data_IF_917707777282
#
_entry.id   IF_917707777282
#
_cell.length_a   1.000
_cell.length_b   1.000
_cell.length_c   1.000
_cell.angle_alpha   90.00
_cell.angle_beta   90.00
_cell.angle_gamma   90.00
#
_symmetry.space_group_name_H-M   'P 1'
#
loop_
_entity.id
_entity.type
_entity.pdbx_description
1 polymer ?
#
# COMPACT_ATOMS: atom_id res chain seq x y z
N UNK A 1 20.86 8.35 7.07
CA UNK A 1 20.71 8.29 7.75
C UNK A 1 20.12 6.68 7.66
N UNK A 2 21.12 5.61 7.43
CA UNK A 2 20.93 3.70 7.22
C UNK A 2 19.65 3.12 7.40
N UNK A 3 18.66 3.53 6.10
CA UNK A 3 17.54 2.13 6.55
C UNK A 3 17.72 0.74 7.82
N UNK A 4 19.10 0.51 7.14
CA UNK A 4 19.62 -1.12 8.06
C UNK A 4 19.80 -0.58 9.28
N UNK A 5 20.66 0.59 9.45
CA UNK A 5 20.92 1.03 11.36
C UNK A 5 19.41 1.00 12.05
N UNK A 6 18.06 1.27 11.48
CA UNK A 6 17.11 1.41 12.43
C UNK A 6 16.26 -0.15 12.73
N UNK A 7 16.22 -1.09 11.91
CA UNK A 7 15.79 -2.47 12.18
C UNK A 7 16.43 -2.68 13.07
N UNK A 8 17.53 -2.62 14.21
CA UNK A 8 18.18 -2.93 15.37
C UNK A 8 17.73 -2.07 16.40
N UNK A 9 16.96 -0.64 16.46
CA UNK A 9 16.46 -0.46 17.44
C UNK A 9 14.89 -0.32 18.27
N UNK A 10 14.87 -0.54 19.54
CA UNK A 10 13.75 -1.38 20.01
C UNK A 10 12.49 0.09 19.52
N UNK A 11 11.39 -0.40 19.44
CA UNK A 11 10.27 0.31 18.83
C UNK A 11 9.75 0.95 20.55
N UNK A 12 9.61 2.13 20.27
CA UNK A 12 9.29 3.05 21.50
C UNK A 12 7.64 2.98 20.97
N UNK A 13 6.64 3.22 22.14
CA UNK A 13 5.23 3.32 21.86
C UNK A 13 4.90 4.76 21.33
N UNK A 14 5.76 6.04 21.97
CA UNK A 14 5.71 7.24 21.59
C UNK A 14 6.06 7.48 20.24
N UNK A 15 7.45 6.49 19.84
CA UNK A 15 8.09 6.34 18.11
C UNK A 15 6.53 6.05 17.33
N UNK A 16 5.66 4.92 17.68
CA UNK A 16 4.88 4.37 16.81
C UNK A 16 4.08 4.89 16.77
N UNK A 17 3.28 5.67 17.99
CA UNK A 17 2.28 6.75 17.97
C UNK A 17 2.63 8.47 17.28
N UNK A 18 3.91 8.93 16.96
CA UNK A 18 4.01 9.45 16.43
C UNK A 18 4.07 9.34 14.87
N UNK A 19 5.04 8.40 14.46
CA UNK A 19 5.06 7.68 13.15
C UNK A 19 3.78 7.25 12.41
N UNK A 20 2.68 7.06 13.27
CA UNK A 20 1.32 6.60 12.85
C UNK A 20 0.50 7.71 12.71
N UNK A 21 0.45 8.97 13.50
CA UNK A 21 -0.23 9.94 13.20
C UNK A 21 0.12 10.46 11.61
N UNK A 22 1.10 10.44 11.05
CA UNK A 22 1.48 11.06 9.75
C UNK A 22 1.01 10.72 8.68
N UNK A 23 0.26 9.59 8.70
CA UNK A 23 -0.67 8.98 7.63
C UNK A 23 -2.25 9.16 8.21
N UNK A 24 -2.64 10.07 9.34
CA UNK A 24 -3.88 10.07 10.18
C UNK A 24 -4.46 11.40 9.19
N UNK A 25 -5.71 10.90 8.18
CA UNK A 25 -6.49 11.99 7.22
C UNK A 25 -7.85 12.07 7.68
N UNK A 26 -8.32 11.88 8.79
CA UNK A 26 -9.17 12.17 10.07
C UNK A 26 -9.02 13.52 10.71
N UNK A 27 -8.01 14.13 10.39
CA UNK A 27 -7.52 15.09 10.92
C UNK A 27 -8.44 16.53 10.57
N UNK A 28 -8.95 17.37 11.69
CA UNK A 28 -9.80 18.29 11.19
C UNK A 28 -11.55 17.88 10.67
N UNK A 29 -12.16 16.76 10.94
CA UNK A 29 -13.18 16.76 11.27
C UNK A 29 -14.03 16.19 12.06
N UNK A 30 -15.29 16.98 12.75
CA UNK A 30 -15.80 16.66 13.98
C UNK A 30 -15.83 14.68 14.42
N UNK A 31 -15.96 14.18 12.99
CA UNK A 31 -16.21 12.81 13.28
C UNK A 31 -14.43 11.97 13.37
N UNK A 32 -14.46 12.96 13.45
CA UNK A 32 -12.68 12.05 13.69
C UNK A 32 -12.54 10.73 14.38
N UNK A 33 -12.96 10.94 15.98
CA UNK A 33 -13.39 10.13 16.88
C UNK A 33 -13.97 8.67 16.83
N UNK A 34 -15.42 9.08 15.77
CA UNK A 34 -16.39 8.04 15.18
C UNK A 34 -15.83 7.75 14.22
N UNK A 35 -14.62 7.91 13.21
CA UNK A 35 -14.27 7.01 11.95
C UNK A 35 -12.77 6.47 12.61
N UNK A 36 -12.09 6.45 13.56
CA UNK A 36 -11.39 6.00 14.42
C UNK A 36 -11.97 4.86 15.60
N UNK A 37 -12.53 5.36 16.24
CA UNK A 37 -13.12 4.30 16.90
C UNK A 37 -13.96 2.51 16.20
N UNK A 38 -14.83 3.34 14.96
CA UNK A 38 -15.48 2.36 13.76
C UNK A 38 -14.04 1.75 13.09
N UNK A 39 -13.38 2.75 12.93
CA UNK A 39 -12.21 1.73 12.49
C UNK A 39 -11.89 0.58 13.08
N UNK A 40 -11.17 0.94 14.30
CA UNK A 40 -11.16 -0.07 15.23
C UNK A 40 -11.80 -1.59 15.32
N UNK A 41 -13.28 -1.31 15.23
CA UNK A 41 -14.20 -2.04 15.37
C UNK A 41 -14.06 -2.87 14.00
N UNK A 42 -14.39 -2.55 12.74
CA UNK A 42 -14.00 -2.69 11.59
C UNK A 42 -12.93 -3.54 11.40
N UNK A 43 -11.47 -3.23 11.84
CA UNK A 43 -10.56 -4.23 11.81
C UNK A 43 -10.34 -5.20 12.49
N UNK A 44 -10.74 -5.71 13.55
CA UNK A 44 -11.57 -6.54 14.28
C UNK A 44 -12.10 -7.51 13.96
N UNK A 45 -13.21 -6.93 13.13
CA UNK A 45 -14.49 -7.48 12.01
C UNK A 45 -13.65 -8.31 11.10
N UNK A 46 -12.54 -7.42 10.31
CA UNK A 46 -11.81 -8.05 9.05
C UNK A 46 -10.95 -9.63 9.99
N UNK A 47 -10.44 -9.22 10.95
CA UNK A 47 -9.43 -10.75 11.38
C UNK A 47 -10.20 -11.46 11.81
N UNK A 48 -11.38 -11.77 12.32
CA UNK A 48 -12.53 -12.34 12.78
C UNK A 48 -13.00 -13.25 11.29
N UNK A 49 -13.23 -12.19 10.38
CA UNK A 49 -14.07 -12.61 9.07
C UNK A 49 -12.38 -13.15 8.18
N UNK A 50 -11.23 -12.99 8.62
CA UNK A 50 -10.33 -14.04 7.61
C UNK A 50 -9.57 -14.98 8.25
N UNK A 51 -10.00 -15.51 9.44
CA UNK A 51 -9.75 -16.39 10.16
C UNK A 51 -10.62 -17.44 9.95
N UNK A 52 -12.24 -16.87 9.84
CA UNK A 52 -13.05 -17.85 9.44
C UNK A 52 -12.96 -18.07 7.94
N UNK A 53 -12.51 -17.69 7.00
CA UNK A 53 -12.14 -17.32 5.42
C UNK A 53 -11.34 -18.71 5.14
N UNK A 54 -9.77 -18.60 6.88
CA UNK A 54 -8.78 -19.48 6.49
C UNK A 54 -9.53 -21.02 6.80
N UNK A 55 -10.31 -21.21 7.59
CA UNK A 55 -11.16 -22.43 8.09
C UNK A 55 -12.12 -23.19 7.08
N UNK A 56 -12.43 -22.33 5.83
CA UNK A 56 -13.57 -22.67 5.10
C UNK A 56 -12.58 -22.79 3.67
N UNK A 57 -12.01 -22.08 3.62
CA UNK A 57 -11.00 -22.13 2.01
C UNK A 57 -9.98 -22.24 2.27
N UNK A 58 -9.10 -23.19 1.46
CA UNK A 58 -7.91 -23.80 1.25
C UNK A 58 -6.34 -22.46 0.70
N UNK A 59 -6.76 -21.38 1.64
CA UNK A 59 -5.44 -20.02 1.16
C UNK A 59 -4.41 -20.55 1.75
N UNK A 60 -3.92 -20.05 0.80
CA UNK A 60 -2.09 -19.96 1.03
C UNK A 60 -1.84 -19.24 1.99
N UNK A 61 -1.86 -18.12 2.23
CA UNK A 61 -1.45 -17.42 3.33
C UNK A 61 -1.85 -17.76 4.99
N UNK A 62 -0.98 -17.61 5.97
CA UNK A 62 -1.02 -17.76 6.96
C UNK A 62 -1.97 -17.42 7.94
N UNK A 63 -2.52 -18.15 8.79
CA UNK A 63 -3.24 -17.53 9.98
C UNK A 63 -2.59 -16.57 10.24
N UNK A 64 -1.52 -16.30 10.83
CA UNK A 64 -0.92 -15.63 11.74
C UNK A 64 -0.69 -14.20 10.84
N UNK A 65 0.01 -14.46 9.13
CA UNK A 65 0.22 -13.48 8.36
C UNK A 65 -1.18 -12.34 7.96
N UNK A 66 -2.30 -13.00 7.84
CA UNK A 66 -3.77 -12.24 7.94
C UNK A 66 -4.20 -11.61 9.19
N UNK A 67 -4.17 -12.60 10.43
CA UNK A 67 -3.58 -11.59 11.47
C UNK A 67 -2.93 -10.26 12.04
N UNK A 68 -1.86 -10.63 11.85
CA UNK A 68 -0.67 -9.42 11.64
C UNK A 68 -0.97 -8.20 11.14
N UNK A 69 -1.62 -8.64 9.69
CA UNK A 69 -2.08 -6.86 8.59
C UNK A 69 -3.15 -6.71 9.72
N UNK A 70 -4.09 -7.65 10.01
CA UNK A 70 -5.72 -7.00 10.45
C UNK A 70 -5.32 -6.29 12.09
N UNK A 71 -4.29 -6.90 13.06
CA UNK A 71 -3.74 -6.43 13.92
C UNK A 71 -3.37 -4.99 13.85
N UNK A 72 -2.33 -5.13 13.75
CA UNK A 72 -1.52 -3.82 12.73
C UNK A 72 -2.58 -2.98 12.24
N UNK A 73 -3.54 -2.84 11.73
CA UNK A 73 -4.69 -1.95 11.03
C UNK A 73 -5.20 -1.54 12.41
N UNK A 74 -5.41 -2.15 13.05
CA UNK A 74 -6.35 -2.14 14.69
C UNK A 74 -5.58 -1.18 15.52
N UNK A 75 -4.21 -1.57 15.67
CA UNK A 75 -3.19 -0.55 16.41
C UNK A 75 -3.02 0.60 16.08
N UNK A 76 -3.08 0.92 14.64
CA UNK A 76 -3.12 2.57 14.37
C UNK A 76 -4.10 3.31 14.54
N UNK A 77 -5.32 2.53 14.36
CA UNK A 77 -7.01 3.11 15.04
C UNK A 77 -6.74 3.25 16.44
N UNK A 78 -6.42 2.28 17.70
CA UNK A 78 -6.60 2.62 18.91
C UNK A 78 -5.77 3.83 19.22
N UNK A 79 -4.39 3.81 18.96
CA UNK A 79 -3.34 4.84 18.75
C UNK A 79 -4.17 5.98 18.58
N UNK A 80 -5.09 6.25 17.38
CA UNK A 80 -5.44 7.50 16.69
C UNK A 80 -6.54 7.65 17.98
N UNK A 81 -7.37 7.09 17.91
CA UNK A 81 -8.41 7.14 19.48
C UNK A 81 -7.75 8.07 20.86
N UNK A 82 -6.86 7.31 21.15
CA UNK A 82 -5.56 7.61 22.45
C UNK A 82 -5.45 9.13 21.97
N UNK A 83 -4.77 9.51 20.84
CA UNK A 83 -4.42 10.58 20.40
C UNK A 83 -5.36 12.04 20.48
N UNK A 84 -6.42 11.32 19.93
CA UNK A 84 -7.51 12.50 20.36
C UNK A 84 -8.30 12.57 21.63
N UNK A 85 -8.15 12.00 22.46
CA UNK A 85 -8.86 11.66 23.86
C UNK A 85 -7.33 12.32 24.70
N UNK A 86 -6.50 12.59 23.70
CA UNK A 86 -5.03 13.25 24.70
C UNK A 86 -4.15 12.51 25.97
N UNK A 87 -4.34 11.01 25.57
CA UNK A 87 -3.61 10.20 26.10
C UNK A 87 -2.61 9.66 25.98
N UNK A 88 -1.61 10.44 27.17
CA UNK A 88 0.19 9.69 26.49
C UNK A 88 0.12 8.43 26.13
N UNK A 89 1.25 8.27 24.93
CA UNK A 89 1.51 6.79 24.81
C UNK A 89 2.09 6.02 25.88
N UNK A 90 2.60 6.74 26.70
CA UNK A 90 3.47 5.76 27.89
C UNK A 90 2.34 5.59 28.96
N UNK A 91 1.96 6.35 29.07
CA UNK A 91 0.17 6.17 30.13
C UNK A 91 -0.63 5.00 29.45
N UNK A 92 -0.78 5.00 27.96
CA UNK A 92 -1.31 4.07 27.39
C UNK A 92 -0.54 2.35 27.56
N UNK A 93 0.70 2.52 27.68
CA UNK A 93 1.54 1.39 27.61
C UNK A 93 1.55 0.96 29.01
N UNK A 94 1.86 1.82 30.04
CA UNK A 94 1.39 1.78 31.54
C UNK A 94 0.31 0.99 32.01
N UNK A 95 -0.81 1.33 31.21
CA UNK A 95 -2.43 1.04 32.00
C UNK A 95 -2.30 -0.28 31.14
N UNK A 96 -1.55 -0.37 29.98
CA UNK A 96 -1.96 -1.92 29.06
C UNK A 96 -0.74 -3.19 30.45
N UNK A 97 0.36 -2.75 30.49
CA UNK A 97 1.07 -3.86 31.44
C UNK A 97 0.24 -3.77 32.85
N UNK A 98 -0.01 -3.13 33.14
CA UNK A 98 -1.02 -3.11 34.50
C UNK A 98 -1.77 -3.89 34.49
N UNK A 99 -2.72 -3.74 33.20
CA UNK A 99 -3.56 -4.88 33.05
C UNK A 99 -3.46 -6.34 32.89
N UNK A 100 -2.07 -6.44 32.34
CA UNK A 100 -1.25 -7.81 31.76
C UNK A 100 -0.72 -8.46 33.17
N UNK A 101 -0.37 -7.76 33.69
CA UNK A 101 0.28 -8.12 34.91
C UNK A 101 -0.83 -8.27 35.68
N UNK A 102 -1.52 -7.88 36.07
CA UNK A 102 -3.25 -8.21 37.56
C UNK A 102 -3.87 -9.34 37.13
N UNK A 103 -4.03 -9.49 35.64
CA UNK A 103 -4.64 -11.07 35.12
C UNK A 103 -3.58 -11.86 35.06
N UNK A 104 -2.37 -11.98 34.88
CA UNK A 104 -1.44 -13.03 35.40
C UNK A 104 -1.25 -13.16 37.00
N UNK A 105 -1.73 -12.46 37.86
CA UNK A 105 -1.23 -12.49 39.04
C UNK A 105 0.06 -12.19 39.47
N UNK A 106 0.55 -11.17 38.67
CA UNK A 106 1.96 -10.63 39.00
C UNK A 106 1.94 -9.32 39.57
N UNK A 107 2.66 -9.46 40.55
CA UNK A 107 3.62 -7.67 41.06
C UNK A 107 4.70 -7.60 40.61
N UNK A 108 4.74 -6.85 40.06
CA UNK A 108 5.71 -6.02 39.52
C UNK A 108 6.38 -4.37 38.92
N UNK A 109 7.13 -3.70 39.49
CA UNK A 109 7.46 -2.76 39.18
C UNK A 109 7.62 -2.21 37.59
N UNK A 110 6.71 -1.07 37.12
CA UNK A 110 6.62 -0.97 35.69
C UNK A 110 7.92 -0.28 35.11
N UNK A 111 8.12 -0.78 34.01
CA UNK A 111 8.62 -0.32 33.36
C UNK A 111 9.02 1.36 33.27
N UNK A 112 10.45 1.90 32.88
CA UNK A 112 10.51 2.81 32.86
C UNK A 112 10.06 3.74 31.51
N UNK A 113 10.02 4.62 31.47
CA UNK A 113 9.49 5.43 29.75
C UNK A 113 10.99 5.96 29.25
N UNK A 114 10.93 5.78 28.76
CA UNK A 114 9.76 5.19 26.75
C UNK A 114 9.15 3.67 26.67
N UNK A 115 8.26 3.10 27.31
CA UNK A 115 7.88 2.11 27.16
C UNK A 115 7.68 1.73 25.60
N UNK A 116 8.16 0.68 25.61
CA UNK A 116 8.04 0.11 24.04
C UNK A 116 7.10 -1.19 23.97
N UNK A 117 7.13 -1.44 22.56
CA UNK A 117 6.67 -3.03 22.26
C UNK A 117 7.27 -4.42 22.86
N UNK A 118 8.42 -4.68 23.04
CA UNK A 118 9.41 -4.90 23.89
C UNK A 118 9.21 -5.21 25.29
N UNK A 119 8.59 -4.34 26.01
CA UNK A 119 8.19 -4.90 27.46
C UNK A 119 6.70 -4.91 27.20
N UNK A 120 5.79 -4.76 26.68
CA UNK A 120 4.65 -5.64 26.38
C UNK A 120 4.74 -7.08 26.03
N UNK A 121 5.89 -7.19 25.28
CA UNK A 121 6.11 -8.73 24.64
C UNK A 121 7.03 -9.34 25.52
N UNK A 122 7.81 -8.91 26.39
CA UNK A 122 8.45 -9.24 27.69
C UNK A 122 7.55 -10.20 29.08
N UNK A 123 6.30 -8.93 28.76
CA UNK A 123 5.40 -9.63 29.95
C UNK A 123 4.46 -10.88 29.44
N UNK A 124 3.79 -10.96 28.06
CA UNK A 124 3.47 -11.75 27.27
C UNK A 124 4.08 -13.19 27.68
N UNK A 125 5.14 -13.12 27.38
CA UNK A 125 6.80 -14.12 27.39
C UNK A 125 7.37 -15.01 28.48
N UNK A 126 6.69 -13.89 29.64
CA UNK A 126 6.94 -14.39 31.24
C UNK A 126 6.06 -15.38 31.29
N UNK A 127 4.66 -15.15 30.70
CA UNK A 127 3.71 -16.12 31.20
C UNK A 127 3.22 -16.72 29.72
N UNK A 128 3.89 -17.75 28.70
CA UNK A 128 4.04 -18.59 27.90
C UNK A 128 3.31 -19.86 28.29
N UNK A 129 2.28 -20.03 27.90
CA UNK A 129 1.36 -21.15 28.52
C UNK A 129 0.57 -21.19 29.55
N UNK A 130 0.73 -20.11 30.31
CA UNK A 130 -0.28 -19.78 31.65
C UNK A 130 -1.35 -18.53 30.99
N UNK A 131 -1.24 -18.54 30.12
CA UNK A 131 -2.61 -17.44 29.29
C UNK A 131 -3.41 -18.80 29.25
N UNK A 132 -4.32 -19.10 30.14
CA UNK A 132 -5.05 -20.51 29.86
C UNK A 132 -6.36 -19.89 29.06
N UNK A 133 -6.23 -19.07 27.67
CA UNK A 133 -6.84 -18.82 27.01
C UNK A 133 -6.94 -19.24 25.57
N UNK A 134 -8.15 -20.08 25.01
CA UNK A 134 -8.13 -20.76 23.58
C UNK A 134 -7.83 -19.67 22.64
N UNK A 135 -7.10 -19.48 21.44
CA UNK A 135 -7.47 -18.58 20.64
C UNK A 135 -9.30 -18.23 19.61
N UNK A 136 -10.08 -18.86 20.08
CA UNK A 136 -11.45 -18.43 20.06
C UNK A 136 -11.55 -17.76 20.97
N UNK A 137 -11.31 -17.90 22.54
CA UNK A 137 -11.80 -17.27 23.45
C UNK A 137 -11.27 -15.55 23.52
N UNK A 138 -10.10 -15.53 22.86
CA UNK A 138 -8.97 -14.59 22.90
C UNK A 138 -9.82 -13.38 21.69
N UNK A 139 -10.11 -14.02 20.69
CA UNK A 139 -11.08 -13.15 19.58
C UNK A 139 -12.49 -12.88 19.81
N UNK A 140 -13.30 -13.72 21.15
CA UNK A 140 -14.21 -13.49 21.45
C UNK A 140 -13.54 -12.15 22.35
N UNK A 141 -13.10 -12.09 23.11
CA UNK A 141 -12.45 -11.19 23.99
C UNK A 141 -12.28 -9.40 23.34
N UNK A 142 -11.48 -9.78 22.31
CA UNK A 142 -10.99 -8.85 21.31
C UNK A 142 -11.94 -8.09 21.10
N UNK A 143 -13.27 -9.24 20.17
CA UNK A 143 -14.38 -8.70 19.65
C UNK A 143 -15.17 -7.90 20.78
N UNK A 144 -15.43 -8.21 21.54
CA UNK A 144 -16.27 -7.50 22.69
C UNK A 144 -16.07 -5.81 22.99
N UNK A 145 -13.99 -6.19 23.50
CA UNK A 145 -13.88 -4.74 23.45
C UNK A 145 -13.49 -4.00 22.54
N UNK A 146 -13.61 -4.72 20.90
CA UNK A 146 -14.10 -3.34 19.72
C UNK A 146 -15.38 -3.46 19.80
N UNK A 147 -16.13 -4.06 20.25
CA UNK A 147 -17.83 -3.65 20.34
C UNK A 147 -18.30 -2.68 21.47
N UNK A 148 -17.59 -2.69 22.20
CA UNK A 148 -17.78 -1.77 23.33
C UNK A 148 -17.08 -0.70 22.99
N UNK A 149 -16.04 -0.11 22.72
CA UNK A 149 -15.23 1.23 22.17
C UNK A 149 -16.51 1.46 21.23
N UNK A 150 -16.98 1.12 20.26
CA UNK A 150 -18.12 1.53 18.98
C UNK A 150 -19.30 1.34 19.48
N UNK A 151 -19.69 1.06 20.53
CA UNK A 151 -20.87 1.27 21.21
C UNK A 151 -20.73 2.75 21.88
N UNK A 152 -19.83 2.90 22.34
CA UNK A 152 -19.60 3.87 23.41
C UNK A 152 -19.52 4.94 22.83
N UNK A 153 -20.50 6.67 23.60
CA UNK A 153 -20.49 7.27 22.51
C UNK A 153 -19.72 8.40 22.67
N UNK A 154 -19.21 9.07 20.89
CA UNK A 154 -18.00 10.05 21.18
C UNK A 154 -17.78 11.27 22.74
N UNK A 155 -19.09 11.97 23.22
CA UNK A 155 -19.33 12.44 23.97
C UNK A 155 -19.31 11.74 25.15
N UNK A 156 -19.11 10.52 25.46
CA UNK A 156 -18.74 9.94 26.44
C UNK A 156 -17.49 9.43 26.29
N UNK A 157 -16.49 9.22 25.90
CA UNK A 157 -15.10 9.21 25.87
C UNK A 157 -14.54 10.41 25.96
N UNK A 158 -15.25 11.42 25.30
CA UNK A 158 -14.76 12.81 25.65
C UNK A 158 -14.82 13.76 27.13
N UNK A 159 -15.83 12.96 27.63
CA UNK A 159 -16.42 13.37 29.10
C UNK A 159 -15.63 12.26 30.24
N UNK A 160 -14.98 11.61 29.80
CA UNK A 160 -14.44 10.40 30.71
C UNK A 160 -13.15 11.62 31.87
N UNK A 161 -12.68 11.44 32.20
CA UNK A 161 -11.77 11.92 33.01
C UNK A 161 -10.24 11.12 32.98
N UNK A 162 -9.60 11.73 32.39
CA UNK A 162 -8.04 11.24 31.71
C UNK A 162 -7.57 10.08 32.36
N UNK A 163 -7.52 9.51 33.94
CA UNK A 163 -6.85 8.41 34.25
C UNK A 163 -8.12 7.76 33.56
N UNK A 164 -9.29 7.47 33.98
CA UNK A 164 -10.41 6.43 33.20
C UNK A 164 -9.97 6.61 31.95
N UNK A 165 -10.33 7.61 31.00
CA UNK A 165 -10.43 6.99 30.04
C UNK A 165 -8.73 5.99 29.61
N UNK A 166 -7.66 6.40 29.75
CA UNK A 166 -6.64 5.70 29.88
C UNK A 166 -6.32 3.85 30.48
N UNK A 167 -7.16 3.66 31.89
CA UNK A 167 -7.57 2.80 31.73
C UNK A 167 -8.13 1.64 31.14
N UNK A 168 -9.19 2.71 30.55
CA UNK A 168 -10.57 1.98 29.24
C UNK A 168 -10.10 1.47 28.70
N UNK A 169 -8.50 2.97 27.71
CA UNK A 169 -8.17 1.83 26.35
C UNK A 169 -6.99 1.33 26.81
N UNK A 170 -6.12 1.31 28.09
CA UNK A 170 -5.16 0.39 28.49
C UNK A 170 -5.79 -0.95 27.98
N UNK A 171 -6.93 -1.34 28.70
CA UNK A 171 -7.73 -2.64 28.57
C UNK A 171 -7.97 -3.06 27.05
N UNK A 172 -8.16 -2.40 26.39
CA UNK A 172 -8.67 -2.95 24.99
C UNK A 172 -7.01 -3.13 24.32
N UNK A 173 -6.09 -2.46 24.99
CA UNK A 173 -4.57 -2.49 24.44
C UNK A 173 -3.90 -3.72 24.77
N UNK A 174 -4.65 -4.27 25.75
CA UNK A 174 -4.14 -5.48 26.88
C UNK A 174 -5.23 -7.16 25.62
N UNK A 175 -6.07 -6.27 25.50
CA UNK A 175 -6.62 -7.73 24.71
C UNK A 175 -5.99 -7.65 23.29
N UNK A 176 -5.63 -6.54 22.62
CA UNK A 176 -4.98 -6.73 21.50
C UNK A 176 -4.00 -6.96 21.71
N UNK A 177 -3.19 -7.01 22.97
CA UNK A 177 -1.83 -7.64 22.82
C UNK A 177 -1.94 -8.99 23.14
N UNK A 178 -2.79 -9.53 23.62
CA UNK A 178 -3.02 -10.69 24.26
C UNK A 178 -3.68 -11.34 22.36
N UNK A 179 -4.57 -10.85 22.11
CA UNK A 179 -4.97 -11.55 20.32
C UNK A 179 -3.39 -11.71 19.82
N UNK A 180 -2.32 -10.67 19.60
CA UNK A 180 -1.18 -11.04 18.89
C UNK A 180 -0.34 -12.01 19.48
N UNK A 181 -0.59 -12.56 21.00
CA UNK A 181 0.36 -13.56 21.44
C UNK A 181 -0.43 -14.98 20.95
N UNK A 182 -1.80 -15.17 20.38
CA UNK A 182 -2.82 -16.12 20.26
C UNK A 182 -2.54 -16.43 18.92
N UNK A 183 -2.14 -15.72 18.36
CA UNK A 183 -1.54 -16.12 16.84
C UNK A 183 -0.12 -16.33 16.58
N UNK A 184 0.58 -15.93 18.03
CA UNK A 184 2.47 -16.18 17.86
C UNK A 184 2.81 -15.23 17.82
N UNK A 185 2.45 -13.66 17.24
CA UNK A 185 2.73 -12.92 16.98
C UNK A 185 3.09 -11.97 18.22
N UNK A 186 4.70 -11.34 17.88
CA UNK A 186 5.40 -10.36 18.86
C UNK A 186 4.32 -8.86 18.42
N UNK A 187 4.23 -8.32 19.52
CA UNK A 187 3.02 -7.20 19.18
C UNK A 187 4.47 -5.83 18.47
N UNK A 188 5.86 -6.08 19.01
CA UNK A 188 6.56 -5.28 18.08
C UNK A 188 6.54 -5.60 16.59
N UNK A 189 6.74 -6.55 16.05
CA UNK A 189 6.91 -7.54 14.99
C UNK A 189 5.25 -6.56 14.29
N UNK A 190 4.48 -6.86 14.61
CA UNK A 190 2.83 -5.88 13.97
C UNK A 190 3.19 -5.12 14.45
N UNK A 191 3.91 -4.13 15.37
CA UNK A 191 3.96 -2.73 14.69
C UNK A 191 4.38 -2.24 13.53
N UNK A 192 5.99 -2.91 13.64
CA UNK A 192 6.84 -2.43 12.92
C UNK A 192 5.79 -2.87 11.05
N UNK A 193 5.65 -3.97 11.10
CA UNK A 193 5.03 -4.54 9.97
C UNK A 193 3.79 -3.44 9.70
N UNK A 194 2.72 -2.58 10.01
CA UNK A 194 1.87 -1.68 10.16
C UNK A 194 2.64 0.03 10.02
N UNK A 195 3.56 -0.10 10.31
CA UNK A 195 4.68 1.41 10.28
C UNK A 195 5.14 0.72 8.54
N UNK A 196 5.69 -0.06 7.89
CA UNK A 196 6.12 -0.47 6.65
C UNK A 196 5.51 -0.53 5.62
N UNK A 197 3.70 -0.67 6.24
CA UNK A 197 2.55 -0.81 5.00
C UNK A 197 2.48 0.93 5.14
N UNK A 198 2.11 1.52 6.15
CA UNK A 198 1.92 3.10 6.26
C UNK A 198 2.80 3.38 5.41
N UNK A 199 4.52 3.50 5.66
CA UNK A 199 5.21 4.35 4.99
C UNK A 199 5.46 3.57 3.15
N UNK A 200 4.81 2.82 2.86
CA UNK A 200 4.83 2.24 1.60
C UNK A 200 3.72 2.59 0.83
N UNK A 201 2.64 3.21 1.54
CA UNK A 201 1.15 3.51 0.73
C UNK A 201 1.44 5.16 0.90
N UNK A 202 1.51 6.20 2.11
CA UNK A 202 1.47 6.77 2.58
C UNK A 202 2.44 7.96 3.18
N UNK A 203 4.03 7.71 2.60
CA UNK A 203 5.61 8.23 3.53
C UNK A 203 5.48 9.68 3.31
N UNK A 204 6.18 9.89 4.60
CA UNK A 204 5.89 11.47 4.92
C UNK A 204 7.11 12.10 3.86
N UNK A 205 7.92 11.36 3.27
CA UNK A 205 8.49 11.94 2.37
C UNK A 205 8.95 10.94 0.93
N UNK A 206 8.44 11.77 0.14
CA UNK A 206 8.61 10.63 -1.44
C UNK A 206 9.91 10.18 -1.71
N UNK A 207 10.50 9.06 -1.90
CA UNK A 207 11.93 8.35 -1.99
C UNK A 207 11.72 7.56 -3.50
N UNK A 208 11.64 7.55 -4.43
CA UNK A 208 11.85 7.30 -5.69
C UNK A 208 12.50 5.54 -5.48
N UNK A 209 12.48 4.54 -5.94
CA UNK A 209 13.34 3.35 -6.04
C UNK A 209 14.26 3.49 -6.79
N UNK A 210 15.73 3.00 -6.67
CA UNK A 210 16.67 3.15 -7.91
C UNK A 210 16.10 2.85 -9.00
N UNK A 211 16.75 3.12 -10.32
CA UNK A 211 16.00 2.37 -11.42
C UNK A 211 16.97 1.20 -11.80
N UNK A 212 15.97 0.06 -12.26
CA UNK A 212 16.69 -1.21 -12.57
C UNK A 212 17.73 -1.65 -14.01
N UNK A 213 17.86 -0.47 -14.69
CA UNK A 213 19.14 0.09 -15.16
C UNK A 213 20.04 0.58 -15.20
N UNK A 214 20.82 0.38 -14.14
CA UNK A 214 22.01 2.20 -13.54
C UNK A 214 22.86 1.20 -14.62
N UNK A 215 23.40 2.82 -15.15
CA UNK A 215 24.56 3.39 -15.93
C UNK A 215 25.93 2.15 -15.40
N UNK A 216 26.13 2.04 -14.16
CA UNK A 216 27.41 1.33 -13.98
C UNK A 216 27.09 -0.19 -13.73
N UNK A 217 26.10 -0.69 -14.28
CA UNK A 217 26.20 -2.34 -14.63
C UNK A 217 25.65 -2.50 -16.64
N UNK A 218 24.77 -1.61 -16.85
CA UNK A 218 24.33 -1.79 -17.97
C UNK A 218 24.88 -0.72 -19.25
N UNK A 219 25.14 -0.79 -20.92
CA UNK A 219 25.22 0.00 -21.55
C UNK A 219 23.77 0.45 -21.83
N UNK A 220 24.43 1.41 -23.16
CA UNK A 220 23.67 2.68 -23.16
C UNK A 220 22.10 1.71 -23.92
N UNK A 221 22.56 0.72 -25.10
CA UNK A 221 21.80 -0.01 -25.65
C UNK A 221 20.58 -0.92 -25.23
N UNK A 222 21.25 -1.21 -23.64
CA UNK A 222 20.03 -2.11 -22.93
C UNK A 222 19.39 -1.67 -21.44
N UNK A 223 19.60 -0.25 -21.37
CA UNK A 223 18.97 1.16 -21.05
C UNK A 223 17.72 2.08 -21.76
N UNK A 224 16.76 1.98 -20.91
CA UNK A 224 16.06 2.98 -21.28
C UNK A 224 16.27 4.37 -21.23
N UNK A 225 16.65 5.14 -22.52
CA UNK A 225 16.77 6.78 -22.76
C UNK A 225 16.09 7.35 -21.31
N UNK A 226 16.94 8.17 -20.70
CA UNK A 226 16.06 8.56 -19.75
C UNK A 226 15.14 9.82 -19.61
N UNK A 227 14.95 10.14 -21.10
CA UNK A 227 13.75 11.55 -21.33
C UNK A 227 14.07 10.50 -23.03
N UNK A 228 13.04 10.21 -23.36
CA UNK A 228 12.15 10.23 -24.71
C UNK A 228 10.49 10.35 -24.80
N UNK A 229 10.51 10.79 -26.02
CA UNK A 229 9.30 11.25 -26.70
C UNK A 229 8.09 10.16 -27.56
N UNK A 230 6.96 9.51 -27.39
CA UNK A 230 6.13 8.85 -28.07
C UNK A 230 5.20 9.45 -28.71
N UNK A 231 5.40 9.69 -30.33
CA UNK A 231 3.44 10.25 -30.74
C UNK A 231 2.94 9.17 -31.35
N UNK A 232 1.36 9.48 -30.19
CA UNK A 232 0.17 8.49 -30.68
C UNK A 232 -0.70 9.29 -31.75
N UNK A 233 -1.00 8.47 -33.03
CA UNK A 233 -1.38 8.91 -33.86
C UNK A 233 -2.65 8.22 -34.18
N UNK A 234 -3.76 8.62 -33.68
CA UNK A 234 -5.44 7.49 -34.19
C UNK A 234 -5.29 7.68 -35.71
N UNK A 235 -5.68 6.81 -36.86
CA UNK A 235 -6.54 6.50 -37.89
C UNK A 235 -7.68 5.81 -37.79
N UNK A 236 -7.91 6.08 -39.17
CA UNK A 236 -9.64 5.83 -39.35
C UNK A 236 -9.39 4.31 -40.39
N UNK A 237 -9.27 3.49 -39.46
CA UNK A 237 -9.94 2.34 -41.16
C UNK A 237 -11.25 2.64 -41.58
N UNK A 238 -11.48 1.61 -42.55
CA UNK A 238 -13.28 1.42 -43.01
C UNK A 238 -13.74 0.87 -42.09
N UNK A 239 -13.73 0.66 -40.69
CA UNK A 239 -14.56 -0.16 -39.62
C UNK A 239 -14.31 0.28 -38.32
N UNK A 240 -12.89 0.79 -38.20
CA UNK A 240 -12.47 0.89 -36.37
C UNK A 240 -11.26 2.00 -36.66
N UNK A 241 -10.92 2.74 -35.67
CA UNK A 241 -10.02 3.34 -35.48
C UNK A 241 -9.30 2.45 -34.97
N UNK A 242 -7.56 3.15 -35.19
CA UNK A 242 -6.50 2.48 -34.56
C UNK A 242 -5.67 3.58 -34.41
N UNK A 243 -4.67 3.30 -33.41
CA UNK A 243 -3.55 3.80 -32.95
C UNK A 243 -2.22 3.55 -33.90
N UNK A 244 -1.30 4.15 -34.26
CA UNK A 244 -0.34 3.74 -34.43
C UNK A 244 1.06 4.89 -33.79
N UNK A 245 2.22 4.43 -32.97
CA UNK A 245 2.74 4.71 -32.36
C UNK A 245 4.20 5.17 -33.20
N UNK A 246 4.83 6.61 -32.90
CA UNK A 246 5.90 6.90 -33.80
C UNK A 246 7.12 7.08 -32.92
N UNK A 247 7.83 6.85 -32.91
CA UNK A 247 9.35 7.36 -32.08
C UNK A 247 10.21 7.70 -33.03
N UNK A 248 10.85 9.07 -32.94
CA UNK A 248 12.00 9.93 -34.35
C UNK A 248 11.12 9.64 -35.18
N UNK A 249 10.42 9.45 -35.70
CA UNK A 249 9.73 9.65 -37.04
C UNK A 249 9.70 8.12 -37.13
N UNK A 250 10.07 7.08 -36.93
CA UNK A 250 9.64 5.83 -37.04
C UNK A 250 8.76 4.86 -36.46
N UNK A 251 7.52 4.49 -37.38
CA UNK A 251 7.09 3.44 -36.47
C UNK A 251 7.35 2.59 -35.69
N UNK A 252 6.46 2.41 -34.28
CA UNK A 252 7.17 1.30 -33.38
C UNK A 252 5.92 0.32 -33.36
N UNK A 253 6.13 -1.12 -33.15
CA UNK A 253 4.92 -1.90 -32.60
C UNK A 253 3.82 -2.18 -34.05
N UNK A 254 3.27 -2.73 -33.44
CA UNK A 254 1.80 -3.17 -34.58
C UNK A 254 0.72 -2.11 -34.06
N UNK A 255 -0.15 -1.92 -34.79
CA UNK A 255 -1.31 -1.05 -34.98
C UNK A 255 -2.48 -1.53 -33.61
N UNK A 256 -2.71 -0.60 -32.83
CA UNK A 256 -3.49 -0.68 -31.52
C UNK A 256 -4.45 -0.33 -31.94
N UNK A 257 -5.67 -1.19 -31.19
CA UNK A 257 -7.25 -1.20 -31.43
C UNK A 257 -8.04 -0.93 -30.07
N UNK A 258 -8.85 -1.19 -30.20
CA UNK A 258 -9.84 -1.13 -28.55
C UNK A 258 -9.93 -2.62 -28.15
N UNK A 259 -9.70 -3.72 -29.20
CA UNK A 259 -9.82 -5.20 -28.97
C UNK A 259 -10.63 -5.68 -28.29
N UNK A 260 -11.94 -4.46 -28.72
CA UNK A 260 -13.18 -4.90 -27.89
C UNK A 260 -14.60 -4.64 -28.80
N UNK A 261 -15.36 -5.10 -28.80
CA UNK A 261 -16.70 -4.83 -29.64
C UNK A 261 -17.54 -3.55 -29.26
N UNK A 262 -16.99 -2.90 -28.32
CA UNK A 262 -17.44 -1.62 -27.83
C UNK A 262 -16.41 -0.51 -27.96
N UNK A 263 -15.89 0.28 -29.00
CA UNK A 263 -15.09 1.30 -28.29
C UNK A 263 -14.93 1.60 -27.02
N UNK A 264 -14.25 1.71 -26.70
CA UNK A 264 -13.71 1.99 -25.54
C UNK A 264 -12.40 3.01 -25.18
N UNK A 265 -11.51 3.16 -26.19
CA UNK A 265 -10.83 3.45 -25.61
C UNK A 265 -9.52 3.17 -26.01
N UNK A 266 -9.25 1.69 -25.17
CA UNK A 266 -8.03 0.43 -25.45
C UNK A 266 -6.71 0.84 -25.81
N UNK A 267 -7.09 1.67 -27.53
CA UNK A 267 -6.34 1.39 -28.42
C UNK A 267 -4.99 2.71 -28.15
N UNK A 268 -4.87 3.28 -27.12
CA UNK A 268 -4.51 4.25 -26.09
C UNK A 268 -3.30 3.84 -25.68
N UNK A 269 -3.42 2.20 -24.54
CA UNK A 269 -3.14 1.78 -23.51
C UNK A 269 -1.80 1.65 -23.37
N UNK A 270 -0.79 1.80 -24.43
CA UNK A 270 0.34 1.51 -24.33
C UNK A 270 1.28 2.77 -23.62
N UNK A 271 0.50 4.15 -23.43
CA UNK A 271 0.30 5.08 -22.28
C UNK A 271 0.59 4.58 -20.66
N UNK A 272 -0.02 3.21 -20.22
CA UNK A 272 0.53 2.94 -19.52
C UNK A 272 1.58 2.24 -18.86
N UNK A 273 2.15 1.53 -19.75
CA UNK A 273 3.88 0.88 -20.44
C UNK A 273 4.58 2.22 -19.91
N UNK A 274 4.34 3.26 -20.69
CA UNK A 274 4.89 4.72 -20.42
C UNK A 274 5.22 5.40 -19.21
N UNK A 275 3.69 5.06 -18.29
CA UNK A 275 3.72 5.51 -16.99
C UNK A 275 4.46 4.74 -16.26
N UNK A 276 4.35 2.83 -16.34
CA UNK A 276 5.61 2.73 -15.34
C UNK A 276 6.45 2.89 -16.00
N UNK A 277 7.36 2.83 -16.33
CA UNK A 277 8.67 3.64 -17.10
C UNK A 277 9.32 4.93 -16.51
N UNK A 278 7.55 5.86 -16.71
CA UNK A 278 8.60 7.42 -15.80
C UNK A 278 8.87 6.82 -15.04
N UNK A 279 7.68 6.48 -14.30
CA UNK A 279 7.73 6.59 -12.62
C UNK A 279 8.13 5.22 -11.83
N UNK A 280 8.18 4.12 -12.52
CA UNK A 280 9.04 2.95 -11.81
C UNK A 280 10.50 2.09 -12.40
N UNK A 281 10.82 2.87 -13.80
CA UNK A 281 11.87 2.59 -14.56
C UNK A 281 11.55 1.16 -14.77
N UNK A 282 10.35 0.40 -15.22
CA UNK A 282 9.92 -0.79 -15.50
C UNK A 282 9.01 -0.65 -16.49
N UNK A 283 9.61 -1.70 -17.78
CA UNK A 283 8.16 -2.26 -18.70
C UNK A 283 9.15 -3.23 -19.45
N UNK A 284 8.91 -4.44 -18.98
CA UNK A 284 9.10 -5.66 -19.87
C UNK A 284 8.77 -5.73 -21.42
N UNK A 285 7.25 -4.94 -21.64
CA UNK A 285 6.70 -4.69 -23.42
C UNK A 285 7.65 -3.77 -23.69
N UNK A 286 7.93 -2.58 -22.91
CA UNK A 286 8.80 -1.33 -23.92
C UNK A 286 10.34 -1.68 -24.01
N UNK A 287 10.68 -2.28 -23.24
CA UNK A 287 12.14 -3.32 -23.46
C UNK A 287 12.16 -3.77 -24.51
N UNK A 288 11.33 -4.84 -24.66
CA UNK A 288 10.85 -5.65 -26.13
C UNK A 288 10.70 -5.11 -27.44
N UNK A 289 9.86 -4.22 -27.05
CA UNK A 289 9.00 -2.59 -28.57
C UNK A 289 10.57 -2.19 -28.86
N UNK A 290 11.44 -1.72 -28.12
CA UNK A 290 12.29 -0.86 -27.97
C UNK A 290 13.64 -1.49 -28.38
N UNK A 291 13.86 -2.74 -28.18
CA UNK A 291 14.94 -3.78 -28.78
C UNK A 291 16.28 -3.41 -27.38
N UNK A 292 15.49 -3.02 -26.03
CA UNK A 292 16.60 -3.03 -24.69
C UNK A 292 16.25 -3.51 -23.64
N UNK A 293 16.21 -4.56 -24.08
CA UNK A 293 16.58 -5.93 -23.20
C UNK A 293 17.67 -6.63 -22.58
N UNK A 294 17.69 -6.10 -21.70
CA UNK A 294 19.36 -6.61 -21.02
C UNK A 294 19.99 -8.01 -20.94
N UNK A 295 20.21 -8.48 -22.18
CA UNK A 295 20.65 -9.63 -22.80
C UNK A 295 22.79 -9.91 -22.08
N UNK A 296 22.87 -8.50 -21.46
CA UNK A 296 23.99 -8.89 -20.90
C UNK A 296 24.22 -9.51 -19.70
N UNK A 297 23.37 -9.75 -19.24
CA UNK A 297 22.71 -10.55 -17.86
C UNK A 297 21.33 -11.83 -18.13
N UNK A 298 21.72 -12.33 -18.70
CA UNK A 298 20.53 -13.97 -19.23
C UNK A 298 19.62 -14.07 -17.97
N UNK A 299 20.17 -14.00 -16.55
CA UNK A 299 19.33 -14.29 -16.01
C UNK A 299 18.13 -13.43 -15.97
N UNK A 300 18.34 -12.41 -16.26
CA UNK A 300 17.67 -11.04 -15.50
C UNK A 300 16.75 -10.55 -17.63
N UNK A 301 17.53 -11.00 -18.41
CA UNK A 301 16.87 -11.02 -19.83
C UNK A 301 15.56 -12.14 -19.64
N UNK A 302 15.53 -12.96 -19.80
CA UNK A 302 15.46 -14.07 -19.20
C UNK A 302 13.79 -13.75 -17.93
N UNK A 303 14.26 -13.39 -16.89
CA UNK A 303 13.07 -13.41 -15.80
C UNK A 303 12.76 -12.19 -15.86
N UNK A 304 13.07 -10.75 -15.98
CA UNK A 304 12.98 -9.71 -15.70
C UNK A 304 11.81 -8.88 -17.18
N UNK A 305 12.91 -8.96 -18.34
CA UNK A 305 12.80 -8.73 -19.86
C UNK A 305 12.07 -9.79 -20.48
N UNK A 306 11.87 -10.94 -20.07
CA UNK A 306 11.31 -12.24 -20.87
C UNK A 306 9.98 -11.89 -20.88
N UNK A 307 9.16 -12.90 -21.48
CA UNK A 307 7.81 -13.03 -22.00
C UNK A 307 6.55 -13.06 -21.27
N UNK A 308 7.14 -13.74 -19.82
CA UNK A 308 6.46 -14.14 -18.70
C UNK A 308 6.25 -12.49 -18.21
N UNK A 309 7.03 -11.83 -17.93
CA UNK A 309 6.81 -10.36 -17.16
C UNK A 309 6.15 -9.63 -18.08
N UNK A 310 6.51 -9.47 -19.47
CA UNK A 310 5.51 -9.07 -20.32
C UNK A 310 4.12 -9.40 -20.33
N UNK A 311 3.73 -10.72 -20.04
CA UNK A 311 2.33 -10.90 -20.13
C UNK A 311 2.11 -10.74 -18.94
N UNK A 312 2.46 -10.15 -17.14
CA UNK A 312 2.09 -9.50 -16.04
C UNK A 312 2.00 -8.64 -16.30
N UNK A 313 3.09 -7.50 -17.40
CA UNK A 313 2.86 -6.19 -17.15
C UNK A 313 1.28 -6.09 -18.34
N UNK A 314 1.50 -6.44 -19.44
CA UNK A 314 -0.30 -6.10 -19.87
C UNK A 314 -1.00 -7.05 -19.66
N UNK A 315 -1.29 -7.65 -18.19
CA UNK A 315 -2.17 -8.60 -17.26
C UNK A 315 -2.78 -7.13 -16.61
N UNK A 316 -1.84 -6.12 -16.02
CA UNK A 316 -2.34 -5.43 -14.96
C UNK A 316 -2.33 -4.49 -15.96
N UNK A 317 -1.87 -3.69 -16.85
CA UNK A 317 -2.87 -2.85 -17.93
C UNK A 317 -3.98 -2.98 -17.97
N UNK A 318 -4.41 -4.00 -18.30
CA UNK A 318 -6.06 -4.34 -18.74
C UNK A 318 -6.48 -4.66 -17.27
N UNK A 319 -6.07 -5.32 -16.77
CA UNK A 319 -7.28 -5.31 -14.98
C UNK A 319 -7.42 -3.74 -14.86
N UNK A 320 -6.16 -2.84 -14.83
CA UNK A 320 -6.12 -1.41 -14.31
C UNK A 320 -7.23 -0.89 -14.88
N UNK A 321 -7.28 -1.17 -16.43
CA UNK A 321 -7.99 0.20 -17.45
C UNK A 321 -9.54 -0.17 -17.32
N UNK A 322 -9.70 -1.92 -17.09
CA UNK A 322 -11.21 -2.38 -16.89
C UNK A 322 -11.70 -1.85 -15.14
N UNK A 323 -11.25 -1.77 -14.59
CA UNK A 323 -11.54 -0.92 -13.22
C UNK A 323 -11.56 0.17 -13.35
N UNK A 324 -11.09 0.74 -14.37
CA UNK A 324 -10.54 2.41 -14.20
C UNK A 324 -12.19 2.72 -14.96
N UNK A 325 -12.20 1.90 -15.94
CA UNK A 325 -13.83 2.09 -16.91
C UNK A 325 -15.20 2.40 -16.15
N UNK A 326 -15.27 2.15 -15.16
CA UNK A 326 -16.43 2.34 -14.28
C UNK A 326 -16.20 3.17 -13.34
N UNK A 327 -15.15 4.00 -13.25
CA UNK A 327 -14.69 5.17 -12.25
C UNK A 327 -14.14 6.62 -12.80
N UNK A 328 -14.69 6.63 -14.22
CA UNK A 328 -13.99 8.09 -15.29
C UNK A 328 -13.02 8.04 -15.43
N UNK A 329 -12.52 6.62 -15.66
CA UNK A 329 -11.08 6.64 -15.88
C UNK A 329 -10.21 7.28 -15.13
N UNK A 330 -10.46 7.24 -13.67
CA UNK A 330 -9.62 7.98 -12.02
C UNK A 330 -9.82 9.64 -12.22
N UNK A 331 -10.57 10.04 -13.19
CA UNK A 331 -10.87 11.61 -12.87
C UNK A 331 -11.03 12.17 -11.39
N UNK A 332 -10.60 13.03 -11.58
CA UNK A 332 -10.45 13.80 -10.26
C UNK A 332 -9.35 13.12 -8.66
N UNK A 333 -9.16 11.75 -8.83
CA UNK A 333 -8.79 10.67 -7.96
C UNK A 333 -7.43 11.78 -7.90
N UNK A 334 -7.07 12.06 -6.54
CA UNK A 334 -5.44 12.58 -6.00
C UNK A 334 -4.62 11.39 -5.66
N UNK A 335 -3.55 11.42 -5.74
CA UNK A 335 -2.19 10.62 -4.66
C UNK A 335 -3.27 10.32 -3.37
N UNK A 336 -2.91 8.96 -3.22
CA UNK A 336 -2.88 8.68 -1.68
C UNK A 336 -4.85 8.10 -1.80
N UNK A 337 -5.38 8.14 -2.87
CA UNK A 337 -6.78 7.85 -2.43
C UNK A 337 -7.39 6.94 -3.41
N UNK A 338 -6.45 6.47 -4.19
CA UNK A 338 -6.43 4.78 -5.43
C UNK A 338 -6.88 3.47 -4.37
N UNK A 339 -7.90 2.55 -4.79
CA UNK A 339 -7.96 1.95 -4.52
C UNK A 339 -6.98 1.03 -2.95
N UNK A 340 -7.05 0.75 -2.53
CA UNK A 340 -5.99 0.03 -1.57
C UNK A 340 -5.81 -1.28 -1.81
N UNK A 341 -6.92 -2.02 -2.04
CA UNK A 341 -7.10 -2.88 -2.71
C UNK A 341 -6.30 -3.13 -3.96
N UNK A 342 -6.70 -2.73 -4.66
CA UNK A 342 -6.24 -2.58 -6.02
C UNK A 342 -4.65 -2.15 -6.14
N UNK A 343 -4.25 -1.38 -5.18
CA UNK A 343 -2.72 -2.01 -5.00
C UNK A 343 -2.14 -3.26 -4.43
N UNK A 344 -2.62 -3.60 -3.53
CA UNK A 344 -2.51 -4.86 -3.01
C UNK A 344 -2.72 -6.06 -4.11
N UNK A 345 -3.49 -5.55 -4.72
CA UNK A 345 -3.39 -7.17 -6.01
C UNK A 345 -2.08 -6.83 -6.86
N UNK A 346 -1.94 -5.43 -7.35
CA UNK A 346 -1.08 -5.11 -8.33
C UNK A 346 0.57 -6.15 -7.70
N UNK A 347 0.46 -5.80 -6.47
CA UNK A 347 1.26 -6.28 -5.21
C UNK A 347 2.19 -7.89 -5.60
N UNK A 348 0.68 -8.45 -5.52
CA UNK A 348 0.28 -9.76 -5.74
C UNK A 348 1.03 -10.17 -7.05
N UNK A 349 0.89 -9.51 -8.16
CA UNK A 349 0.88 -10.05 -9.66
C UNK A 349 2.43 -9.64 -9.71
N UNK A 350 3.23 -9.03 -9.32
CA UNK A 350 4.60 -8.32 -9.63
C UNK A 350 5.54 -9.47 -8.75
N UNK A 351 4.87 -10.26 -7.43
CA UNK A 351 5.43 -10.70 -6.71
C UNK A 351 7.22 -11.67 -7.90
N UNK A 352 7.93 -11.79 -6.73
CA UNK A 352 9.15 -12.05 -7.69
C UNK A 352 10.21 -11.54 -8.96
N UNK A 353 9.19 -10.02 -8.98
CA UNK A 353 9.83 -9.25 -10.09
C UNK A 353 10.53 -8.29 -9.62
N UNK A 354 11.31 -7.69 -10.28
CA UNK A 354 12.00 -6.52 -9.77
C UNK A 354 11.33 -5.25 -9.13
N UNK A 355 9.89 -5.19 -9.89
CA UNK A 355 9.33 -3.85 -9.89
C UNK A 355 8.04 -4.04 -8.49
N UNK A 356 8.72 -5.05 -8.12
CA UNK A 356 7.77 -5.91 -6.39
C UNK A 356 8.58 -5.00 -5.42
N UNK A 357 9.62 -4.30 -5.95
CA UNK A 357 10.49 -3.52 -4.81
C UNK A 357 9.96 -1.80 -4.77
N UNK A 358 9.75 -1.59 -5.55
CA UNK A 358 8.61 -0.16 -5.89
C UNK A 358 7.80 -0.08 -4.83
N UNK A 359 7.62 1.27 -4.10
CA UNK A 359 6.49 1.11 -3.09
C UNK A 359 5.29 1.54 -3.71
N UNK A 360 4.12 1.47 -3.20
CA UNK A 360 2.63 1.22 -3.77
C UNK A 360 2.64 2.81 -3.52
N UNK A 361 2.80 3.84 -3.10
CA UNK A 361 2.49 5.05 -3.68
C UNK A 361 3.43 5.12 -4.92
N UNK A 362 4.33 4.63 -5.61
CA UNK A 362 4.57 4.82 -6.61
C UNK A 362 3.82 4.42 -8.05
N UNK A 363 3.27 2.71 -7.66
CA UNK A 363 2.78 2.80 -8.36
C UNK A 363 1.22 3.53 -8.29
N UNK A 364 1.14 3.90 -7.64
CA UNK A 364 -0.04 5.20 -7.54
C UNK A 364 0.11 5.94 -8.73
N UNK A 365 1.07 6.59 -8.30
CA UNK A 365 1.30 7.56 -9.38
C UNK A 365 1.69 7.78 -10.57
N UNK A 366 2.58 6.63 -10.92
CA UNK A 366 2.11 5.83 -12.25
C UNK A 366 1.11 5.89 -13.07
N UNK A 367 -0.10 4.76 -12.36
CA UNK A 367 -1.46 4.68 -12.65
C UNK A 367 -2.12 6.03 -13.01
N UNK A 368 -2.17 6.62 -11.79
CA UNK A 368 -3.17 8.04 -11.83
C UNK A 368 -2.34 9.19 -13.01
N UNK A 369 -0.99 9.19 -13.22
CA UNK A 369 -0.92 9.92 -14.57
C UNK A 369 -0.77 9.01 -15.93
N UNK A 370 -0.73 8.06 -15.90
CA UNK A 370 -1.05 7.17 -17.11
C UNK A 370 -2.49 7.09 -17.33
N UNK A 371 -3.21 7.25 -16.33
CA UNK A 371 -4.89 7.64 -16.63
C UNK A 371 -4.77 9.32 -17.15
N UNK A 372 -4.27 9.98 -16.66
CA UNK A 372 -4.36 11.46 -16.83
C UNK A 372 -4.14 11.86 -18.56
N UNK A 373 -2.91 11.18 -18.75
CA UNK A 373 -2.32 11.14 -19.93
C UNK A 373 -3.43 10.55 -21.47
N UNK A 374 -3.98 9.35 -20.86
CA UNK A 374 -4.62 8.46 -21.45
C UNK A 374 -6.23 9.18 -21.77
N UNK A 375 -6.91 10.15 -20.87
CA UNK A 375 -7.81 11.11 -21.19
C UNK A 375 -7.52 12.04 -22.13
N UNK A 376 -6.61 12.57 -21.99
CA UNK A 376 -6.11 13.82 -23.07
C UNK A 376 -5.56 12.97 -24.29
N UNK A 377 -5.53 11.82 -24.86
CA UNK A 377 -5.03 11.16 -25.58
C UNK A 377 -6.34 11.05 -26.38
N UNK A 378 -7.39 10.44 -25.65
CA UNK A 378 -8.93 10.31 -26.24
C UNK A 378 -9.10 11.38 -26.68
N UNK A 379 -9.26 12.69 -25.84
CA UNK A 379 -9.96 13.79 -25.79
C UNK A 379 -9.26 14.57 -27.21
N UNK A 380 -7.82 14.27 -27.44
CA UNK A 380 -7.74 14.81 -28.83
C UNK A 380 -7.11 14.00 -29.98
N UNK A 381 -7.49 12.73 -30.01
CA UNK A 381 -7.31 11.81 -30.47
C UNK A 381 -6.10 11.39 -31.06
N UNK A 382 -4.95 11.46 -30.02
CA UNK A 382 -3.88 11.25 -30.55
C UNK A 382 -3.00 12.30 -29.75
N UNK A 383 -1.41 12.17 -29.98
CA UNK A 383 -0.62 13.50 -29.68
C UNK A 383 1.04 13.02 -29.07
N UNK A 384 1.29 14.17 -28.48
CA UNK A 384 3.10 13.57 -28.11
C UNK A 384 3.25 13.32 -26.37
N UNK A 385 3.32 12.10 -26.05
CA UNK A 385 3.71 11.91 -24.67
C UNK A 385 5.66 11.84 -24.57
N UNK A 386 5.91 12.38 -23.73
CA UNK A 386 7.43 12.85 -23.20
C UNK A 386 7.39 12.43 -21.61
N UNK A 387 8.13 11.25 -21.87
CA UNK A 387 8.59 10.65 -20.65
C UNK A 387 10.05 11.18 -20.25
N UNK A 388 10.10 11.15 -18.64
CA UNK A 388 11.17 11.82 -18.25
C UNK A 388 11.61 10.93 -16.94
N UNK A 389 12.38 10.06 -16.93
CA UNK A 389 12.88 9.01 -15.48
C UNK A 389 13.35 9.64 -14.61
N UNK A 390 14.35 10.74 -14.76
CA UNK A 390 14.92 11.21 -13.64
C UNK A 390 14.13 12.06 -13.30
N UNK A 391 12.68 12.79 -13.12
CA UNK A 391 12.17 13.97 -12.68
C UNK A 391 10.81 12.81 -12.42
N UNK A 392 11.02 11.82 -12.76
CA UNK A 392 9.31 11.29 -12.59
C UNK A 392 8.39 11.62 -12.98
N UNK A 393 7.88 11.80 -14.72
CA UNK A 393 7.32 12.92 -15.21
C UNK A 393 6.26 12.25 -16.39
N UNK A 394 5.07 12.12 -16.76
CA UNK A 394 4.56 12.59 -18.09
C UNK A 394 4.39 13.35 -18.62
N UNK A 395 4.54 14.05 -19.59
CA UNK A 395 4.25 15.59 -20.00
C UNK A 395 3.38 15.29 -21.67
N UNK A 396 2.14 15.33 -22.08
CA UNK A 396 1.35 15.45 -22.81
C UNK A 396 1.57 16.80 -23.98
N UNK A 397 1.39 16.54 -24.95
CA UNK A 397 1.40 17.51 -26.55
C UNK A 397 0.55 17.52 -27.08
N UNK A 398 -0.71 18.23 -27.08
CA UNK A 398 -1.95 17.83 -28.27
C UNK A 398 -1.55 18.32 -29.30
N UNK A 399 -1.67 17.79 -30.34
CA UNK A 399 -1.51 17.26 -31.88
C UNK A 399 -1.41 18.78 -32.80
N UNK A 400 -0.14 19.10 -32.48
CA UNK A 400 -0.46 20.51 -33.47
C UNK A 400 -1.44 20.42 -35.23
N UNK A 401 -2.57 21.26 -35.21
CA UNK A 401 -3.78 21.25 -36.08
C UNK A 401 -2.91 21.19 -37.66
N UNK A 402 -2.72 19.89 -37.95
CA UNK A 402 -2.22 19.97 -39.19
C UNK A 402 -2.98 19.48 -40.35
N UNK A 403 -4.03 21.03 -40.63
CA UNK A 403 -5.26 21.11 -41.59
C UNK A 403 -4.18 21.66 -42.43
N UNK A 404 -3.89 21.05 -43.52
CA UNK A 404 -3.64 21.71 -44.53
C UNK A 404 -3.90 20.16 -45.65
#
# INVERSE_FOLDING_TARGET
MNLAKRRNSILSLPEYSLRSSESNKFTASDDELDNLRFGFFGEIGSLLSSVKRSIRDQVTESQSELASEELGDALWYLFGVARTLGIAPDSLGEACISTLRTRANEIAKLPAAPITFANIDGVLDSRHGQWDITRTQQLGSIANAAGMLAATAKEQLKAMALPAATTYLGRIFSEWALACSAFELRTEDVARENLAKIADRWPAKLSFHPLFDPESIYEEHERFPREFSIEFIERQSSNYPYVVQRLRQVNIGDRLTDNSNEPDGYRFHDIFHLAYVAYLGWSPVLRGLLKLKRKSNPVIDENQDGARAMIIEEGIATWIFNHAKDRDFYDGIKPGKLDFSLLKQIRSMVDGYEVGSCPLWQWELAILSGFEVFRELIRNKGGTVTVNMIDHTLKFIAPTDQRK
#
